data_IF_221833824493
#
_entry.id   IF_221833824493
#
_cell.length_a   1.000
_cell.length_b   1.000
_cell.length_c   1.000
_cell.angle_alpha   90.00
_cell.angle_beta   90.00
_cell.angle_gamma   90.00
#
_symmetry.space_group_name_H-M   'P 1'
#
loop_
_entity.id
_entity.type
_entity.pdbx_description
1 polymer ?
#
# COMPACT_ATOMS: atom_id res chain seq x y z
N UNK A 1 3.70 -9.51 -27.51
CA UNK A 1 3.53 -8.24 -26.19
C UNK A 1 5.18 -9.00 -25.37
N UNK A 2 5.84 -8.25 -25.82
CA UNK A 2 6.93 -7.93 -24.82
C UNK A 2 6.76 -8.19 -23.63
N UNK A 3 7.28 -9.32 -22.94
CA UNK A 3 6.90 -9.32 -20.96
C UNK A 3 8.02 -8.59 -20.51
N UNK A 4 7.33 -7.23 -20.27
CA UNK A 4 7.83 -6.06 -19.35
C UNK A 4 7.42 -6.72 -17.59
N UNK A 5 9.00 -6.90 -17.14
CA UNK A 5 8.77 -7.29 -15.75
C UNK A 5 9.53 -6.47 -14.21
N UNK A 6 9.05 -5.93 -13.48
CA UNK A 6 10.15 -5.16 -12.39
C UNK A 6 10.64 -5.85 -12.02
N UNK A 7 11.97 -5.85 -12.10
CA UNK A 7 12.45 -6.61 -10.84
C UNK A 7 13.58 -5.50 -9.88
N UNK A 8 14.34 -6.44 -9.08
CA UNK A 8 15.47 -5.60 -7.92
C UNK A 8 14.33 -4.46 -6.94
N UNK A 9 13.19 -4.71 -7.05
CA UNK A 9 12.70 -3.70 -5.84
C UNK A 9 12.23 -4.71 -4.36
N UNK A 10 12.69 -4.36 -3.53
CA UNK A 10 12.81 -4.42 -1.92
C UNK A 10 11.32 -4.14 -1.79
N UNK A 11 10.76 -4.94 -0.63
CA UNK A 11 9.45 -4.83 -0.09
C UNK A 11 9.40 -3.39 0.45
N UNK A 12 9.87 -2.38 1.00
CA UNK A 12 9.97 -0.61 1.27
C UNK A 12 9.78 -0.40 -0.46
N UNK A 13 10.07 -0.91 -1.60
CA UNK A 13 10.10 -0.10 -2.89
C UNK A 13 8.85 -0.41 -3.36
N UNK A 14 8.42 -1.28 -3.12
CA UNK A 14 6.95 -1.78 -3.39
C UNK A 14 6.20 -0.75 -2.63
N UNK A 15 6.02 -1.05 -1.26
CA UNK A 15 5.36 -0.24 -0.42
C UNK A 15 4.91 1.28 -0.58
N UNK A 16 6.19 1.85 -0.62
CA UNK A 16 6.46 3.36 -1.70
C UNK A 16 6.04 3.57 -3.06
N UNK A 17 6.02 2.65 -3.84
CA UNK A 17 5.14 2.46 -5.27
C UNK A 17 3.71 2.37 -5.40
N UNK A 18 3.29 1.50 -4.14
CA UNK A 18 1.84 1.37 -3.71
C UNK A 18 0.97 2.95 -3.76
N UNK A 19 2.05 3.73 -2.34
CA UNK A 19 1.77 4.75 -1.81
C UNK A 19 1.77 6.07 -2.21
N UNK A 20 2.24 5.72 -3.24
CA UNK A 20 2.68 7.45 -4.10
C UNK A 20 3.13 7.25 -5.85
N UNK A 21 3.66 5.97 -6.02
CA UNK A 21 4.27 6.17 -7.14
C UNK A 21 3.18 5.56 -8.91
N UNK A 22 2.30 4.68 -8.09
CA UNK A 22 0.99 4.16 -9.15
C UNK A 22 0.20 5.06 -9.57
N UNK A 23 -0.12 6.35 -8.88
CA UNK A 23 -0.91 7.31 -9.25
C UNK A 23 -0.14 8.15 -10.40
N UNK A 24 1.29 8.54 -10.26
CA UNK A 24 2.05 9.57 -10.89
C UNK A 24 2.46 8.87 -12.34
N UNK A 25 2.86 6.99 -12.20
CA UNK A 25 4.00 6.69 -13.39
C UNK A 25 2.90 5.92 -14.27
N UNK A 26 1.07 5.55 -13.90
CA UNK A 26 0.82 5.02 -14.73
C UNK A 26 -0.71 5.57 -15.50
N UNK A 27 -0.55 7.56 -14.82
CA UNK A 27 -1.24 8.21 -14.92
C UNK A 27 -1.83 8.97 -17.17
N UNK A 28 -0.56 8.43 -17.27
CA UNK A 28 -0.75 8.63 -19.27
C UNK A 28 -0.54 7.56 -19.85
N UNK A 29 -0.64 6.28 -19.15
CA UNK A 29 -0.53 4.95 -19.69
C UNK A 29 -1.58 3.82 -19.67
N UNK A 30 -2.35 4.06 -18.36
CA UNK A 30 -4.09 3.62 -18.16
C UNK A 30 -4.94 4.46 -18.82
N UNK A 31 -6.14 3.64 -18.93
CA UNK A 31 -7.39 4.24 -19.36
C UNK A 31 -7.52 4.53 -17.82
N UNK A 32 -8.80 5.89 -17.65
CA UNK A 32 -8.78 6.60 -16.43
C UNK A 32 -9.73 5.91 -15.47
N UNK A 33 -10.43 5.01 -16.18
CA UNK A 33 -11.60 4.39 -15.11
C UNK A 33 -10.22 3.08 -14.28
N UNK A 34 -9.49 2.94 -14.77
CA UNK A 34 -8.43 2.07 -14.33
C UNK A 34 -7.58 2.69 -13.20
N UNK A 35 -7.26 3.64 -13.60
CA UNK A 35 -6.00 4.73 -13.18
C UNK A 35 -6.92 5.35 -12.07
N UNK A 36 -8.10 5.71 -11.95
CA UNK A 36 -8.58 6.14 -11.00
C UNK A 36 -8.84 5.22 -9.82
N UNK A 37 -9.21 3.88 -9.99
CA UNK A 37 -9.57 3.42 -8.54
C UNK A 37 -7.71 2.78 -8.04
N UNK A 38 -7.08 2.76 -9.07
CA UNK A 38 -5.66 2.30 -8.90
C UNK A 38 -5.31 3.54 -7.53
N UNK A 39 -5.67 4.60 -8.22
CA UNK A 39 -5.62 6.01 -7.49
C UNK A 39 -5.85 5.70 -5.86
N UNK A 40 -7.26 5.43 -5.52
CA UNK A 40 -8.10 5.43 -4.73
C UNK A 40 -7.33 4.34 -3.27
N UNK A 41 -6.96 3.30 -4.23
CA UNK A 41 -5.84 2.56 -3.09
C UNK A 41 -4.49 3.51 -2.77
N UNK A 42 -3.84 3.96 -3.73
CA UNK A 42 -2.32 4.61 -2.63
C UNK A 42 -2.93 5.79 -2.00
N UNK A 43 -4.41 6.63 -2.75
CA UNK A 43 -4.29 7.27 -1.22
C UNK A 43 -4.78 6.44 0.03
N UNK A 44 -5.86 5.61 -0.24
CA UNK A 44 -6.19 4.99 1.18
C UNK A 44 -4.54 4.86 1.95
N UNK A 45 -3.44 3.96 1.00
CA UNK A 45 -1.83 3.81 1.69
C UNK A 45 -1.44 4.52 2.37
N UNK A 46 -1.82 6.11 1.67
CA UNK A 46 -0.94 7.49 1.59
C UNK A 46 -1.06 7.98 3.23
N UNK A 47 -2.87 7.97 3.35
CA UNK A 47 -3.32 8.04 4.46
C UNK A 47 -3.10 7.58 5.84
N UNK A 48 -2.76 6.04 5.66
CA UNK A 48 -2.66 5.63 6.97
C UNK A 48 -1.10 5.61 7.11
N UNK A 49 -0.62 5.40 6.11
CA UNK A 49 1.16 5.61 6.47
C UNK A 49 1.95 7.30 6.59
N UNK A 50 1.18 7.86 6.67
CA UNK A 50 0.91 9.77 6.85
C UNK A 50 2.15 9.88 8.53
N UNK A 51 2.83 10.62 7.97
CA UNK A 51 3.91 10.98 9.17
C UNK A 51 2.77 11.54 10.99
N UNK A 52 1.75 11.91 10.21
CA UNK A 52 0.62 12.27 11.43
C UNK A 52 -0.69 11.94 10.86
N UNK A 53 -1.35 11.11 12.12
CA UNK A 53 -2.84 10.72 11.57
C UNK A 53 -4.03 11.13 11.86
N UNK A 54 -4.60 11.65 10.95
CA UNK A 54 -6.16 12.60 10.71
C UNK A 54 -7.16 11.12 11.07
N UNK A 55 -8.31 11.49 12.22
CA UNK A 55 -8.50 10.26 13.28
C UNK A 55 -10.16 10.87 11.93
N UNK A 56 -10.60 11.83 11.86
CA UNK A 56 -11.49 11.93 11.50
C UNK A 56 -11.43 11.26 9.71
N UNK A 57 -10.27 10.99 8.99
CA UNK A 57 -10.45 10.65 7.70
C UNK A 57 -9.56 9.23 8.23
N UNK A 58 -9.57 9.13 9.02
CA UNK A 58 -9.27 7.50 9.07
C UNK A 58 -10.72 6.86 9.59
N UNK A 59 -11.55 7.47 9.88
CA UNK A 59 -12.91 7.18 10.02
C UNK A 59 -14.09 6.82 8.62
N UNK A 60 -13.47 7.77 7.98
CA UNK A 60 -14.43 7.99 6.72
C UNK A 60 -13.45 6.95 5.75
N UNK A 61 -12.37 6.80 5.81
CA UNK A 61 -11.76 5.79 5.02
C UNK A 61 -12.59 4.28 5.64
N UNK A 62 -12.82 4.26 7.35
CA UNK A 62 -13.07 3.04 7.64
C UNK A 62 -14.35 2.59 6.75
N UNK A 63 -15.17 3.54 6.31
CA UNK A 63 -16.42 3.20 5.77
C UNK A 63 -16.26 3.29 4.13
N UNK A 64 -15.37 3.65 3.69
CA UNK A 64 -14.97 3.67 2.09
C UNK A 64 -14.29 2.90 1.72
N UNK A 65 -13.78 2.34 2.76
CA UNK A 65 -12.25 1.03 2.19
C UNK A 65 -13.36 -0.24 1.69
N UNK A 66 -14.47 -0.75 2.08
CA UNK A 66 -14.84 -1.75 1.42
C UNK A 66 -15.61 -1.33 0.06
N UNK A 67 -15.71 0.07 -0.67
CA UNK A 67 -16.26 0.44 -1.86
C UNK A 67 -14.87 0.35 -2.43
N UNK A 68 -13.86 0.93 -2.32
CA UNK A 68 -12.11 0.93 -2.46
C UNK A 68 -11.89 -0.52 -2.94
N UNK A 69 -11.94 -1.45 -2.34
CA UNK A 69 -11.92 -2.63 -2.89
C UNK A 69 -12.98 -3.15 -3.73
N UNK A 70 -14.32 -3.05 -3.85
CA UNK A 70 -15.00 -3.49 -4.99
C UNK A 70 -14.75 -2.97 -5.92
N UNK A 71 -14.73 -1.66 -5.81
CA UNK A 71 -14.15 -1.29 -7.32
C UNK A 71 -12.90 -1.25 -8.10
N UNK A 72 -11.57 -2.23 -7.21
CA UNK A 72 -10.30 -3.04 -7.73
C UNK A 72 -10.99 -4.30 -8.44
N UNK A 73 -11.64 -4.79 -7.65
CA UNK A 73 -12.55 -6.10 -8.16
C UNK A 73 -13.07 -6.17 -9.73
N UNK A 74 -13.64 -4.69 -10.22
CA UNK A 74 -14.03 -4.59 -10.98
C UNK A 74 -12.90 -4.35 -12.21
N UNK A 75 -12.17 -4.10 -11.67
CA UNK A 75 -10.55 -3.93 -13.18
C UNK A 75 -10.06 -5.08 -13.35
N UNK A 76 -9.86 -5.97 -12.09
CA UNK A 76 -8.79 -7.04 -11.93
C UNK A 76 -9.41 -8.60 -12.26
N UNK A 77 -8.83 -9.54 -12.89
CA UNK A 77 -9.78 -10.82 -12.68
C UNK A 77 -9.58 -11.30 -11.02
N UNK A 78 -10.84 -12.05 -10.69
CA UNK A 78 -11.16 -12.60 -9.17
C UNK A 78 -10.51 -13.26 -8.89
N UNK A 79 -9.37 -14.36 -9.83
CA UNK A 79 -7.96 -15.13 -9.21
C UNK A 79 -6.75 -14.04 -8.94
N UNK A 80 -7.21 -13.16 -9.03
CA UNK A 80 -5.92 -11.77 -8.12
C UNK A 80 -6.61 -11.64 -6.52
N UNK A 81 -7.79 -12.07 -6.05
CA UNK A 81 -8.44 -11.39 -5.00
C UNK A 81 -8.58 -12.96 -4.25
N UNK A 82 -7.21 -13.23 -3.28
CA UNK A 82 -7.38 -13.95 -2.26
C UNK A 82 -7.95 -13.62 -0.85
N UNK A 83 -7.95 -13.82 0.13
CA UNK A 83 -7.80 -13.73 1.41
C UNK A 83 -6.80 -12.67 1.50
N UNK A 84 -6.07 -12.50 1.62
CA UNK A 84 -4.77 -11.08 1.86
C UNK A 84 -5.20 -10.00 1.39
N UNK A 85 -5.82 -9.73 0.14
CA UNK A 85 -6.39 -8.56 -0.13
C UNK A 85 -6.88 -7.70 -0.07
N UNK A 86 -8.06 -8.97 0.62
CA UNK A 86 -9.53 -7.69 1.13
C UNK A 86 -8.83 -8.03 2.94
N UNK A 87 -7.61 -8.03 3.26
CA UNK A 87 -6.78 -7.43 4.83
C UNK A 87 -7.33 -5.91 4.83
N UNK A 88 -6.87 -5.52 3.15
CA UNK A 88 -7.44 -3.60 3.38
C UNK A 88 -8.14 -3.25 3.69
N UNK A 89 -9.21 -3.89 4.52
CA UNK A 89 -10.04 -3.16 4.95
C UNK A 89 -10.42 -3.01 6.33
N UNK A 90 -9.68 -3.75 7.04
CA UNK A 90 -8.96 -3.68 8.63
C UNK A 90 -7.90 -2.53 8.38
N UNK A 91 -7.36 -1.99 7.66
CA UNK A 91 -6.07 -1.66 7.83
C UNK A 91 -6.03 0.40 8.38
N UNK A 92 -7.75 0.98 8.18
CA UNK A 92 -7.81 2.40 8.91
C UNK A 92 -8.14 1.71 9.55
N UNK A 93 -9.13 1.05 10.49
CA UNK A 93 -9.26 0.89 12.12
C UNK A 93 -7.74 0.69 12.62
N UNK A 94 -7.28 -0.13 12.38
CA UNK A 94 -5.73 -0.80 12.65
C UNK A 94 -4.87 0.64 12.72
N UNK A 95 -4.66 1.44 11.96
CA UNK A 95 -4.32 2.66 12.28
C UNK A 95 -5.01 3.53 12.83
N UNK A 96 -6.06 3.72 13.00
CA UNK A 96 -6.86 4.61 14.31
C UNK A 96 -6.69 3.96 15.54
N UNK A 97 -6.46 2.55 15.89
CA UNK A 97 -6.47 2.10 17.45
C UNK A 97 -4.94 2.06 17.88
N UNK A 98 -4.28 1.74 16.80
CA UNK A 98 -2.80 1.21 16.45
C UNK A 98 -1.81 1.88 16.34
N UNK A 99 -2.28 3.68 16.12
CA UNK A 99 -1.48 5.02 15.61
C UNK A 99 -0.59 4.58 14.89
N UNK A 100 0.50 5.28 14.51
CA UNK A 100 1.14 5.65 13.70
C UNK A 100 1.93 4.28 12.67
N UNK A 101 1.30 3.84 11.60
CA UNK A 101 1.99 2.76 11.00
C UNK A 101 3.38 3.10 11.16
N UNK A 102 4.11 3.69 10.75
CA UNK A 102 5.62 3.86 11.18
C UNK A 102 6.17 3.38 12.39
N UNK A 103 5.73 3.25 13.13
CA UNK A 103 6.02 2.22 14.29
C UNK A 103 6.11 0.65 14.35
N UNK A 104 5.14 0.61 13.44
CA UNK A 104 4.72 -0.99 13.77
C UNK A 104 5.05 -1.61 12.16
N UNK A 105 6.06 -1.06 11.80
CA UNK A 105 6.72 -1.53 10.34
C UNK A 105 7.92 -2.41 10.59
N UNK A 106 7.92 -3.80 10.55
CA UNK A 106 9.05 -4.44 10.27
C UNK A 106 10.58 -4.01 9.57
N UNK A 107 10.12 -3.13 8.87
CA UNK A 107 11.56 -2.39 8.25
C UNK A 107 12.50 -1.50 9.03
N UNK A 108 12.07 -0.99 9.85
CA UNK A 108 13.10 -0.26 10.70
C UNK A 108 13.66 -1.58 11.58
N UNK A 109 13.29 -2.27 11.64
CA UNK A 109 14.12 -3.72 12.86
C UNK A 109 14.61 -4.23 11.75
N UNK A 110 14.60 -4.44 10.72
CA UNK A 110 14.70 -5.05 9.62
C UNK A 110 16.23 -4.64 9.30
N UNK A 111 16.08 -3.57 9.54
CA UNK A 111 17.10 -2.61 8.70
C UNK A 111 18.77 -2.63 10.14
N UNK A 112 18.15 -2.33 10.87
CA UNK A 112 19.03 -2.66 12.15
C UNK A 112 19.01 -4.25 12.41
N UNK A 113 19.10 -5.16 12.30
CA UNK A 113 19.44 -6.00 12.04
C UNK A 113 20.80 -6.75 10.76
N UNK A 114 19.92 -6.18 9.67
CA UNK A 114 21.09 -5.88 8.72
C UNK A 114 22.57 -5.06 9.21
N UNK A 115 21.99 -3.92 9.57
CA UNK A 115 23.63 -3.48 9.87
C UNK A 115 24.53 -4.36 11.16
N UNK A 116 23.72 -4.97 12.26
CA UNK A 116 24.49 -5.55 13.25
C UNK A 116 24.61 -6.89 12.67
N UNK A 117 24.44 -7.36 11.23
CA UNK A 117 24.82 -8.53 10.74
C UNK A 117 25.90 -8.19 10.01
N UNK A 118 26.30 -6.89 9.69
CA UNK A 118 27.45 -6.34 9.05
C UNK A 118 28.90 -6.10 9.57
N UNK A 119 28.72 -5.68 10.72
CA UNK A 119 29.63 -5.55 12.07
C UNK A 119 30.03 -6.84 12.33
N UNK A 120 29.26 -8.29 12.19
CA UNK A 120 29.86 -9.54 12.79
C UNK A 120 30.57 -10.19 11.87
N UNK A 121 29.99 -9.64 10.53
CA UNK A 121 31.15 -10.22 9.62
C UNK A 121 32.77 -9.64 9.25
N UNK A 122 33.04 -8.46 10.15
CA UNK A 122 34.29 -8.12 10.38
C UNK A 122 35.10 -8.81 11.22
#
# INVERSE_FOLDING_TARGET
>A
MTKLRMHGMESHDRHVFMQKLISLAFHEMLLEHVWSRLTEVSFLFQSICSTTLDVTKLHELEHSVAVIMCNLEEIFPSVFFDSMEHLIIHLSYEARVGGLVKYRWMYPFEMFLRDLKMMMKK
#
